data_IF_739481893855
#
_entry.id   IF_739481893855
#
_cell.length_a   1.000
_cell.length_b   1.000
_cell.length_c   1.000
_cell.angle_alpha   90.00
_cell.angle_beta   90.00
_cell.angle_gamma   90.00
#
_symmetry.space_group_name_H-M   'P 1'
#
loop_
_entity.id
_entity.type
_entity.pdbx_description
1 polymer ?
#
# COMPACT_ATOMS: atom_id res chain seq x y z
N UNK A 1 40.00 -1.79 1.88
CA UNK A 1 38.85 -1.36 0.67
C UNK A 1 37.30 -0.90 1.60
N UNK A 2 37.22 0.36 1.26
CA UNK A 2 36.12 0.97 2.16
C UNK A 2 34.48 0.08 1.59
N UNK A 3 33.70 -0.77 2.45
CA UNK A 3 32.43 -1.01 2.20
C UNK A 3 31.36 -0.03 3.26
N UNK A 4 31.24 1.47 1.99
CA UNK A 4 30.26 2.36 2.61
C UNK A 4 28.62 1.87 2.57
N UNK A 5 28.10 0.71 2.20
CA UNK A 5 26.73 0.34 1.84
C UNK A 5 25.93 0.09 3.12
N UNK A 6 26.35 0.18 4.23
CA UNK A 6 25.02 -0.55 5.33
C UNK A 6 24.62 1.09 6.01
N UNK A 7 24.54 2.06 5.34
CA UNK A 7 23.93 3.55 5.68
C UNK A 7 22.38 3.93 4.77
N UNK A 8 22.41 3.34 3.77
CA UNK A 8 22.10 3.71 1.97
C UNK A 8 20.98 3.07 2.55
N UNK A 9 20.92 1.87 2.94
CA UNK A 9 20.01 0.85 2.54
C UNK A 9 19.07 1.05 4.09
N UNK A 10 19.06 1.15 4.94
CA UNK A 10 19.02 1.70 6.50
C UNK A 10 17.78 2.86 6.08
N UNK A 11 18.21 3.86 5.66
CA UNK A 11 17.81 5.21 5.39
C UNK A 11 16.36 4.86 4.01
N UNK A 12 16.77 4.09 2.98
CA UNK A 12 15.87 3.95 1.78
C UNK A 12 15.22 3.04 2.35
N UNK A 13 15.02 1.97 3.13
CA UNK A 13 13.46 1.17 4.38
C UNK A 13 12.94 1.50 5.24
N UNK A 14 13.56 2.48 5.73
CA UNK A 14 12.79 3.65 6.65
C UNK A 14 11.82 4.57 5.73
N UNK A 15 12.28 5.46 4.84
CA UNK A 15 11.42 5.96 3.73
C UNK A 15 10.13 5.03 3.23
N UNK A 16 10.60 4.00 2.27
CA UNK A 16 9.60 2.89 2.22
C UNK A 16 8.86 2.21 3.01
N UNK A 17 9.18 1.78 4.25
CA UNK A 17 8.26 1.76 5.05
C UNK A 17 7.17 2.95 5.59
N UNK A 18 7.70 4.25 5.99
CA UNK A 18 7.08 5.40 5.87
C UNK A 18 5.64 5.49 5.21
N UNK A 19 6.38 5.91 3.52
CA UNK A 19 5.35 5.74 2.48
C UNK A 19 4.18 4.79 2.04
N UNK A 20 4.14 3.42 2.39
CA UNK A 20 3.32 2.36 2.82
C UNK A 20 2.26 2.57 3.56
N UNK A 21 2.75 2.85 5.11
CA UNK A 21 2.28 3.43 5.92
C UNK A 21 1.15 4.62 5.92
N UNK A 22 1.56 5.46 5.21
CA UNK A 22 0.97 6.88 4.95
C UNK A 22 0.16 6.60 3.71
N UNK A 23 0.07 5.24 2.94
CA UNK A 23 -1.06 4.77 2.18
C UNK A 23 -1.89 3.61 2.66
N UNK A 24 -1.36 3.30 3.62
CA UNK A 24 -2.17 2.27 4.55
C UNK A 24 -3.50 3.55 5.45
N UNK A 25 -3.01 4.37 5.86
CA UNK A 25 -3.86 5.17 6.80
C UNK A 25 -4.80 6.04 5.55
N UNK A 26 -4.53 6.44 4.79
CA UNK A 26 -5.01 7.09 3.29
C UNK A 26 -6.64 5.96 3.24
N UNK A 27 -6.24 5.01 3.53
CA UNK A 27 -7.13 3.60 3.25
C UNK A 27 -7.97 3.50 4.63
N UNK A 28 -7.40 3.46 5.34
CA UNK A 28 -8.49 3.60 7.19
C UNK A 28 -9.50 4.89 6.93
N UNK A 29 -8.84 5.77 6.34
CA UNK A 29 -9.60 7.26 6.66
C UNK A 29 -10.57 7.44 5.64
N UNK A 30 -10.77 6.53 3.91
CA UNK A 30 -11.29 7.07 3.24
C UNK A 30 -12.25 5.66 3.73
N UNK A 31 -12.10 4.24 4.34
CA UNK A 31 -13.17 3.59 4.88
C UNK A 31 -14.17 4.22 6.37
N UNK A 32 -13.60 4.93 6.53
CA UNK A 32 -14.13 5.39 7.70
C UNK A 32 -13.84 4.53 8.94
N UNK A 33 -12.38 3.90 9.70
CA UNK A 33 -11.81 3.23 10.00
C UNK A 33 -10.55 3.58 11.00
N UNK A 34 -10.84 3.46 12.28
CA UNK A 34 -9.84 3.76 13.16
C UNK A 34 -8.38 3.10 13.34
N UNK A 35 -8.47 1.97 12.91
CA UNK A 35 -7.17 1.01 12.70
C UNK A 35 -7.01 0.22 11.23
N UNK A 36 -5.71 0.19 11.12
CA UNK A 36 -5.17 -1.27 10.24
C UNK A 36 -6.40 -2.44 10.44
N UNK A 37 -6.18 -3.00 11.28
CA UNK A 37 -6.84 -4.06 11.98
C UNK A 37 -8.34 -4.44 11.55
N UNK A 38 -9.08 -3.14 11.60
CA UNK A 38 -10.35 -3.18 11.06
C UNK A 38 -10.66 -2.74 10.09
N UNK A 39 -9.72 -2.30 9.37
CA UNK A 39 -9.48 -2.15 7.32
C UNK A 39 -9.56 -3.15 7.34
N UNK A 40 -8.65 -4.29 7.53
CA UNK A 40 -7.87 -5.31 7.26
C UNK A 40 -9.52 -6.83 7.68
N UNK A 41 -10.26 -6.44 8.48
CA UNK A 41 -11.20 -7.36 9.20
C UNK A 41 -12.64 -6.88 7.64
N UNK A 42 -12.26 -5.66 7.31
CA UNK A 42 -13.89 -5.68 6.40
C UNK A 42 -13.29 -6.07 4.87
N UNK A 43 -12.03 -5.75 4.78
CA UNK A 43 -11.41 -6.36 3.82
C UNK A 43 -11.45 -7.63 3.56
N UNK A 44 -11.53 -8.64 4.43
CA UNK A 44 -11.61 -10.25 3.96
C UNK A 44 -12.48 -10.56 4.11
N UNK A 45 -13.97 -10.13 4.64
CA UNK A 45 -14.93 -10.49 4.54
C UNK A 45 -15.65 -10.11 3.15
N UNK A 46 -15.15 -9.86 2.01
CA UNK A 46 -15.47 -9.80 0.94
C UNK A 46 -14.53 -9.94 -0.59
N UNK A 47 -15.30 -10.53 -1.37
CA UNK A 47 -14.65 -10.86 -2.53
C UNK A 47 -13.26 -9.88 -3.29
N UNK A 48 -13.62 -8.98 -3.18
CA UNK A 48 -12.60 -7.34 -3.59
C UNK A 48 -12.54 -6.51 -2.27
N UNK A 49 -11.16 -5.94 -2.20
CA UNK A 49 -10.74 -5.84 -0.95
C UNK A 49 -10.52 -4.00 -1.72
N UNK A 50 -9.93 -3.33 -0.36
CA UNK A 50 -9.92 -1.94 -1.15
C UNK A 50 -8.28 -2.09 -1.34
N UNK A 51 -7.49 -0.96 -2.17
CA UNK A 51 -6.58 -0.74 -3.19
C UNK A 51 -6.15 0.88 -3.09
N UNK A 52 -4.98 0.74 -3.28
CA UNK A 52 -4.46 2.00 -3.42
C UNK A 52 -3.19 2.01 -4.71
N UNK A 53 -2.88 3.61 -5.31
CA UNK A 53 -1.74 3.26 -6.58
C UNK A 53 -0.49 3.54 -4.92
N UNK A 54 0.31 3.19 -4.81
CA UNK A 54 1.22 3.19 -4.78
C UNK A 54 3.00 3.81 -5.04
N UNK A 55 2.19 4.32 -6.12
CA UNK A 55 3.04 6.09 -6.91
C UNK A 55 2.89 7.17 -6.14
N UNK A 56 4.35 7.40 -5.86
CA UNK A 56 4.50 8.92 -5.44
C UNK A 56 3.61 9.99 -5.66
N UNK A 57 2.57 10.21 -4.73
CA UNK A 57 1.78 11.85 -5.35
C UNK A 57 0.62 11.34 -5.77
N UNK A 58 0.39 9.77 -6.30
CA UNK A 58 -0.78 9.53 -6.87
C UNK A 58 -1.58 8.86 -5.59
N UNK A 59 -2.62 9.32 -5.22
CA UNK A 59 -3.58 8.64 -4.31
C UNK A 59 -4.75 8.02 -4.78
N UNK A 60 -4.82 7.49 -5.93
CA UNK A 60 -5.96 6.91 -6.62
C UNK A 60 -6.10 5.84 -5.89
N UNK A 61 -7.76 5.15 -5.73
CA UNK A 61 -8.17 3.96 -4.82
C UNK A 61 -9.02 3.08 -6.15
N UNK A 62 -8.92 2.24 -5.92
CA UNK A 62 -10.17 0.80 -6.30
C UNK A 62 -10.29 -0.06 -5.53
N UNK A 63 -11.12 -0.82 -5.80
CA UNK A 63 -11.61 -1.77 -5.54
C UNK A 63 -10.93 -3.31 -6.68
N UNK A 64 -10.07 -3.95 -5.91
CA UNK A 64 -9.44 -5.49 -6.44
C UNK A 64 -9.31 -6.40 -5.94
N UNK A 65 -9.14 -7.23 -6.48
CA UNK A 65 -8.57 -8.60 -5.91
C UNK A 65 -7.99 -8.96 -4.35
N UNK A 66 -7.36 -9.32 -3.46
CA UNK A 66 -6.91 -9.80 -2.42
C UNK A 66 -5.34 -9.98 -2.58
N UNK A 67 -5.26 -10.52 -3.61
CA UNK A 67 -3.36 -10.67 -3.96
C UNK A 67 -3.46 -10.05 -4.63
N UNK A 68 -3.84 -8.52 -5.85
CA UNK A 68 -3.41 -8.00 -6.21
C UNK A 68 -2.46 -7.02 -6.14
N UNK A 69 -0.82 -7.32 -7.14
CA UNK A 69 0.02 -6.29 -6.56
C UNK A 69 0.60 -5.43 -7.16
N UNK A 70 0.04 -5.49 -8.77
CA UNK A 70 -0.05 -4.61 -10.36
C UNK A 70 -1.20 -4.44 -10.95
N UNK A 71 -1.62 -3.64 -10.42
CA UNK A 71 -3.14 -3.59 -10.91
C UNK A 71 -2.98 -1.92 -11.35
N UNK A 72 -3.59 -1.78 -12.76
CA UNK A 72 -3.50 -0.82 -13.26
C UNK A 72 -4.35 0.96 -12.88
N UNK A 73 -3.48 1.93 -12.51
CA UNK A 73 -4.48 2.70 -12.01
C UNK A 73 -4.73 3.44 -13.34
N UNK A 74 -5.92 3.72 -13.25
CA UNK A 74 -6.75 4.91 -13.85
C UNK A 74 -6.20 6.36 -13.81
N UNK A 75 -5.42 6.96 -12.68
CA UNK A 75 -5.22 8.16 -12.36
C UNK A 75 -3.95 8.58 -13.49
N UNK A 76 -2.77 7.77 -12.76
CA UNK A 76 -1.56 7.73 -13.54
C UNK A 76 -1.07 7.15 -14.66
N UNK A 77 -1.80 6.34 -14.64
CA UNK A 77 -1.90 4.68 -16.02
C UNK A 77 -0.66 3.79 -15.44
N UNK A 78 0.03 4.26 -14.25
CA UNK A 78 0.66 3.02 -13.53
C UNK A 78 0.20 1.94 -13.36
N UNK A 79 0.98 0.59 -13.40
CA UNK A 79 0.76 -0.76 -12.97
C UNK A 79 1.12 -0.68 -11.43
N UNK A 80 0.99 0.56 -10.53
CA UNK A 80 0.95 -0.07 -8.90
C UNK A 80 -0.54 0.45 -8.11
N UNK A 81 -1.52 -0.32 -8.90
CA UNK A 81 -2.12 -0.51 -7.65
C UNK A 81 -2.15 -1.32 -6.95
N UNK A 82 -2.25 -1.82 -5.98
CA UNK A 82 -1.78 -2.70 -4.89
C UNK A 82 -2.91 -2.85 -4.14
N UNK A 83 -3.33 -3.84 -3.26
CA UNK A 83 -4.30 -4.38 -2.54
C UNK A 83 -4.07 -4.11 -1.05
N UNK A 84 -5.02 -3.33 -0.07
CA UNK A 84 -4.59 -2.96 1.35
C UNK A 84 -3.68 -4.73 1.92
N UNK A 85 -4.10 -5.97 1.52
CA UNK A 85 -3.16 -7.25 2.19
C UNK A 85 -1.68 -7.04 1.31
N UNK A 86 -1.30 -6.96 0.49
CA UNK A 86 -0.46 -7.32 -0.47
C UNK A 86 0.66 -5.66 0.26
N UNK A 87 0.04 -4.56 0.32
CA UNK A 87 0.23 -3.30 0.73
C UNK A 87 0.98 -3.55 2.04
N UNK A 88 -0.40 -4.26 3.31
CA UNK A 88 0.19 -4.69 4.39
C UNK A 88 1.24 -5.77 4.65
N UNK A 89 2.10 -6.91 3.07
CA UNK A 89 2.64 -7.53 3.71
C UNK A 89 2.24 -8.94 4.18
N UNK A 90 0.57 -9.29 4.36
CA UNK A 90 0.11 -10.12 4.38
C UNK A 90 0.47 -11.24 3.69
N UNK A 91 -0.35 -11.01 2.28
CA UNK A 91 -0.08 -12.16 1.29
C UNK A 91 1.17 -11.62 0.00
#
# INVERSE_FOLDING_TARGET
MVRADGDKEKNMSTIALSHKAAKLMKLCDLQGVESLDDLLLIAIADTVCPAICVTEGCNHTAKVEPDQDQGVCEACGGNTVVSVFVLAGLI
#
